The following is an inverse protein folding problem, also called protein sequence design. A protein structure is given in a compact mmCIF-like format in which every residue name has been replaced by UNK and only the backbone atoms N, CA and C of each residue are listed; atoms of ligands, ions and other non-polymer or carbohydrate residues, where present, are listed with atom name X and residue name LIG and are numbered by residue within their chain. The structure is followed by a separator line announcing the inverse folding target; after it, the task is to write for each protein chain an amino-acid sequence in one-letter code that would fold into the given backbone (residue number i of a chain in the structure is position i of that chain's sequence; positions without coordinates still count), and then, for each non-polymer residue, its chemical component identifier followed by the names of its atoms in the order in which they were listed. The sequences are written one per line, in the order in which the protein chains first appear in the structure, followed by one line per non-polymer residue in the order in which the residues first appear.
data_IF_159621956759
#
_entry.id   IF_159621956759
#
_cell.length_a   1.000
_cell.length_b   1.000
_cell.length_c   1.000
_cell.angle_alpha   90.00
_cell.angle_beta   90.00
_cell.angle_gamma   90.00
#
_symmetry.space_group_name_H-M   'P 1'
#
loop_
_entity.id
_entity.type
_entity.pdbx_description
1 polymer ?
#
# COMPACT_ATOMS: atom_id res chain seq x y z
N UNK A 1 21.01 -40.70 0.83
CA UNK A 1 20.37 -39.74 1.51
C UNK A 1 19.63 -38.68 0.26
N UNK A 2 18.66 -38.27 0.35
CA UNK A 2 17.79 -37.10 -0.32
C UNK A 2 17.54 -36.09 0.78
N UNK A 3 18.53 -34.73 0.45
CA UNK A 3 18.04 -33.53 1.43
C UNK A 3 16.51 -33.76 1.29
N UNK A 4 16.07 -33.36 2.67
CA UNK A 4 14.85 -33.40 3.04
C UNK A 4 14.28 -31.81 2.02
N UNK A 5 12.89 -31.83 1.65
CA UNK A 5 12.42 -30.72 1.01
C UNK A 5 12.40 -29.47 1.85
N UNK A 6 13.24 -28.09 1.46
CA UNK A 6 13.01 -27.41 2.35
C UNK A 6 12.27 -27.20 2.52
N UNK A 7 11.30 -26.69 4.27
CA UNK A 7 9.81 -26.14 4.32
C UNK A 7 9.78 -25.13 3.36
N UNK A 8 8.52 -25.31 2.76
CA UNK A 8 7.83 -23.86 2.26
C UNK A 8 7.63 -23.11 2.70
N UNK A 9 7.99 -21.48 2.63
CA UNK A 9 7.93 -20.07 3.63
C UNK A 9 6.67 -20.53 4.00
N UNK A 10 5.95 -20.05 4.95
CA UNK A 10 4.91 -20.30 5.76
C UNK A 10 3.50 -18.95 4.88
N UNK A 11 2.09 -19.39 4.27
CA UNK A 11 1.38 -18.57 3.84
C UNK A 11 1.45 -17.39 5.29
N UNK A 12 1.69 -16.36 4.56
CA UNK A 12 1.13 -15.23 5.96
C UNK A 12 -0.45 -14.77 5.92
N UNK A 13 -1.18 -14.78 4.53
CA UNK A 13 -1.95 -13.88 3.95
C UNK A 13 -2.93 -15.20 2.79
N UNK A 14 -4.25 -15.48 3.36
CA UNK A 14 -5.03 -16.33 2.49
C UNK A 14 -5.59 -15.20 1.14
N UNK A 15 -4.84 -14.94 0.20
CA UNK A 15 -5.30 -14.04 -0.63
C UNK A 15 -6.53 -13.87 -1.61
N UNK A 16 -6.70 -15.35 -1.99
CA UNK A 16 -8.24 -15.74 -2.09
C UNK A 16 -9.37 -15.33 -1.60
N UNK A 17 -8.92 -15.06 0.01
CA UNK A 17 -9.81 -14.97 0.70
C UNK A 17 -10.36 -13.33 1.01
N UNK A 18 -9.08 -12.45 0.85
CA UNK A 18 -8.63 -11.28 1.31
C UNK A 18 -9.74 -10.72 0.23
N UNK A 19 -9.43 -10.53 -1.03
CA UNK A 19 -10.23 -10.39 -2.27
C UNK A 19 -11.46 -10.87 -2.40
N UNK A 20 -11.86 -11.73 -2.10
CA UNK A 20 -12.99 -12.21 -2.24
C UNK A 20 -13.75 -11.46 -1.00
N UNK A 21 -13.12 -11.03 0.17
CA UNK A 21 -13.92 -10.71 0.88
C UNK A 21 -14.14 -8.42 0.64
N UNK A 22 -12.64 -8.42 0.10
CA UNK A 22 -13.14 -6.90 -0.36
C UNK A 22 -13.83 -7.06 -1.34
N UNK A 23 -14.38 -7.75 -2.28
CA UNK A 23 -15.04 -7.53 -3.09
C UNK A 23 -16.20 -7.51 -2.99
N UNK A 24 -16.98 -8.13 -1.78
CA UNK A 24 -18.32 -8.62 -1.02
C UNK A 24 -18.33 -7.02 -0.45
N UNK A 25 -17.49 -6.60 -0.11
CA UNK A 25 -17.43 -5.37 0.94
C UNK A 25 -17.96 -3.91 0.44
N UNK A 26 -17.46 -4.41 -1.25
CA UNK A 26 -17.58 -3.12 -2.12
C UNK A 26 -18.99 -3.11 -2.55
N UNK A 27 -19.38 -4.14 -2.73
CA UNK A 27 -20.85 -4.61 -3.29
C UNK A 27 -22.27 -3.88 -2.04
N UNK A 28 -21.58 -4.29 -0.75
CA UNK A 28 -22.61 -4.26 0.22
C UNK A 28 -22.67 -2.41 0.81
N UNK A 29 -21.98 -1.73 0.08
CA UNK A 29 -21.19 -0.09 0.13
C UNK A 29 -20.19 0.26 0.97
N UNK A 30 -18.75 0.20 0.81
CA UNK A 30 -17.65 0.17 1.68
C UNK A 30 -17.68 0.97 2.71
N UNK A 31 -17.47 0.51 3.65
CA UNK A 31 -17.23 1.46 4.89
C UNK A 31 -15.64 1.61 4.81
N UNK A 32 -15.18 3.31 4.95
CA UNK A 32 -14.04 3.77 4.91
C UNK A 32 -13.41 4.37 5.70
N UNK A 33 -13.92 4.61 7.38
CA UNK A 33 -13.47 5.45 7.90
C UNK A 33 -12.26 5.04 8.80
N UNK A 34 -11.80 3.85 8.33
CA UNK A 34 -10.07 4.03 8.62
C UNK A 34 -9.19 4.50 7.69
N UNK A 35 -9.83 4.55 6.96
CA UNK A 35 -9.32 5.27 5.25
C UNK A 35 -8.91 6.76 5.26
N UNK A 36 -10.52 7.43 5.80
CA UNK A 36 -10.27 8.57 6.65
C UNK A 36 -9.73 9.01 7.15
N UNK A 37 -9.26 8.66 8.67
CA UNK A 37 -8.16 8.73 9.77
C UNK A 37 -7.20 8.95 9.22
N UNK A 38 -6.65 7.61 8.44
CA UNK A 38 -5.49 7.54 7.96
C UNK A 38 -5.04 8.55 6.25
N UNK A 39 -6.12 9.33 5.67
CA UNK A 39 -5.65 10.33 5.06
C UNK A 39 -5.75 11.20 5.49
N UNK A 40 -6.54 11.37 6.25
CA UNK A 40 -6.28 12.71 7.32
C UNK A 40 -4.96 13.07 7.85
N UNK A 41 -4.75 12.13 8.30
CA UNK A 41 -3.03 11.87 9.29
C UNK A 41 -2.18 12.04 8.11
N UNK A 42 -2.14 11.23 6.96
CA UNK A 42 -1.42 11.82 5.82
C UNK A 42 -1.32 13.14 5.46
N UNK A 43 -2.40 13.67 5.01
CA UNK A 43 -2.04 15.04 4.82
C UNK A 43 -1.69 16.25 5.56
N UNK A 44 -2.09 15.88 6.92
CA UNK A 44 -1.69 16.68 8.22
C UNK A 44 -0.02 16.86 8.09
N UNK A 45 0.66 15.23 8.17
CA UNK A 45 1.68 15.30 7.97
C UNK A 45 2.39 15.76 6.94
N UNK A 46 2.07 16.00 5.35
CA UNK A 46 2.09 16.79 4.32
C UNK A 46 2.21 17.90 4.19
N UNK A 47 1.54 18.54 4.63
CA UNK A 47 1.36 19.57 4.63
C UNK A 47 2.43 21.00 5.68
N UNK A 48 3.04 20.22 6.92
CA UNK A 48 4.21 20.65 7.34
C UNK A 48 5.50 20.41 6.86
N UNK A 49 5.40 19.49 5.82
CA UNK A 49 6.47 19.10 4.95
C UNK A 49 6.30 20.78 3.55
N UNK A 50 7.76 21.21 3.86
CA UNK A 50 8.18 22.60 2.84
C UNK A 50 8.19 21.89 1.55
N UNK A 51 7.03 20.96 1.10
CA UNK A 51 7.87 20.60 -0.28
C UNK A 51 6.35 20.24 -1.28
N UNK A 52 6.64 20.85 -2.35
CA UNK A 52 4.96 19.70 -3.17
C UNK A 52 5.61 18.52 -4.06
N UNK A 53 4.77 17.70 -2.96
CA UNK A 53 4.75 16.10 -4.46
C UNK A 53 3.81 16.04 -5.53
N UNK A 54 4.49 15.77 -6.55
CA UNK A 54 3.76 16.20 -8.01
C UNK A 54 3.77 14.83 -8.17
N UNK A 55 4.41 13.48 -8.21
CA UNK A 55 4.26 12.06 -8.67
C UNK A 55 4.10 11.60 -7.93
N UNK A 56 2.90 11.37 -6.89
CA UNK A 56 2.20 10.50 -5.72
C UNK A 56 1.84 9.11 -6.02
N UNK A 57 2.22 8.03 -5.80
CA UNK A 57 1.60 6.61 -6.04
C UNK A 57 1.09 6.50 -4.63
N UNK A 58 -0.13 5.72 -4.72
CA UNK A 58 -0.70 4.78 -3.68
C UNK A 58 -1.09 3.59 -3.92
N UNK A 59 -0.69 2.36 -2.73
CA UNK A 59 -0.35 1.15 -2.96
C UNK A 59 -1.66 1.18 -1.85
N UNK A 60 -2.64 0.50 -2.55
CA UNK A 60 -3.90 0.38 -1.29
C UNK A 60 -4.68 -1.00 -1.79
N UNK A 61 -5.52 -1.56 -0.82
CA UNK A 61 -6.41 -2.31 -1.32
C UNK A 61 -8.28 -1.52 -1.33
N UNK A 62 -8.36 -0.23 -1.48
CA UNK A 62 -9.26 0.23 -1.36
C UNK A 62 -9.62 1.43 -2.27
N UNK A 63 -8.95 1.11 -3.79
CA UNK A 63 -8.50 2.08 -4.67
C UNK A 63 -9.87 3.42 -4.88
N UNK A 64 -10.78 3.14 -4.73
CA UNK A 64 -11.77 3.86 -5.12
C UNK A 64 -11.86 5.37 -4.28
N UNK A 65 -11.53 4.85 -2.92
CA UNK A 65 -11.49 6.21 -2.15
C UNK A 65 -10.41 6.72 -2.18
N UNK A 66 -9.29 6.06 -2.52
CA UNK A 66 -7.79 6.77 -2.38
C UNK A 66 -7.76 7.69 -4.00
N UNK A 67 -8.38 7.27 -5.17
CA UNK A 67 -8.45 8.01 -6.39
C UNK A 67 -9.05 9.52 -5.70
N UNK A 68 -10.46 9.10 -4.96
CA UNK A 68 -11.07 10.64 -4.78
C UNK A 68 -10.40 11.14 -3.68
N UNK A 69 -9.88 10.74 -2.35
CA UNK A 69 -8.69 11.54 -1.45
C UNK A 69 -7.63 12.06 -2.23
N UNK A 70 -6.73 11.21 -3.09
CA UNK A 70 -5.89 12.06 -3.70
C UNK A 70 -6.27 12.05 -5.09
N UNK A 71 -6.34 13.05 -5.72
CA UNK A 71 -6.73 13.12 -7.05
C UNK A 71 -5.57 13.20 -8.02
N UNK A 72 -4.90 12.58 -8.68
CA UNK A 72 -3.71 12.60 -9.97
C UNK A 72 -3.16 11.47 -9.57
N UNK A 73 -2.97 11.15 -8.05
CA UNK A 73 -2.30 10.22 -7.12
C UNK A 73 -2.17 8.54 -8.03
N UNK A 74 -0.98 7.71 -8.70
CA UNK A 74 -1.33 6.86 -9.44
C UNK A 74 -1.77 5.51 -8.22
N UNK A 75 -3.11 5.02 -8.70
CA UNK A 75 -3.50 4.07 -7.63
C UNK A 75 -2.93 2.53 -7.74
N UNK A 76 -2.00 1.91 -7.44
CA UNK A 76 -1.67 0.45 -7.27
C UNK A 76 -2.58 -0.21 -6.41
N UNK A 77 -2.52 -1.72 -7.15
CA UNK A 77 -3.09 -2.75 -6.23
C UNK A 77 -1.81 -3.23 -5.36
N UNK A 78 -2.11 -3.52 -3.70
CA UNK A 78 -1.25 -4.36 -3.16
C UNK A 78 -0.49 -5.85 -3.72
N UNK A 79 -0.41 -6.00 -4.59
CA UNK A 79 0.33 -7.49 -5.68
C UNK A 79 1.42 -7.71 -5.10
N UNK A 80 1.90 -8.70 -4.65
CA UNK A 80 3.58 -8.92 -3.92
C UNK A 80 3.91 -7.97 -5.39
N UNK A 81 4.25 -8.05 -6.69
CA UNK A 81 4.50 -7.22 -7.61
C UNK A 81 4.01 -5.84 -7.96
N UNK A 82 4.67 -5.11 -7.31
CA UNK A 82 3.92 -3.31 -7.31
C UNK A 82 3.93 -2.99 -8.46
N UNK A 83 3.20 -2.67 -9.60
CA UNK A 83 3.06 -2.16 -10.73
C UNK A 83 3.50 -0.47 -10.14
N UNK A 84 4.27 -0.03 -9.79
CA UNK A 84 5.01 0.66 -9.97
C UNK A 84 6.58 1.13 -10.92
N UNK A 85 6.49 2.10 -11.38
CA UNK A 85 7.69 2.43 -12.07
C UNK A 85 9.18 2.91 -11.65
N UNK A 86 9.85 2.34 -11.91
CA UNK A 86 11.34 2.96 -10.87
C UNK A 86 11.63 4.66 -11.18
N UNK A 87 12.16 5.06 -9.99
CA UNK A 87 12.01 6.25 -10.24
C UNK A 87 10.88 7.45 -10.44
N UNK A 88 10.20 6.92 -10.37
CA UNK A 88 8.70 7.70 -11.09
C UNK A 88 8.20 8.33 -10.32
N UNK A 89 8.29 8.19 -8.98
CA UNK A 89 7.54 9.05 -7.82
C UNK A 89 8.55 9.86 -7.08
N UNK A 90 7.76 11.05 -6.48
CA UNK A 90 8.48 12.08 -5.40
C UNK A 90 7.77 11.67 -4.07
N UNK A 91 6.35 10.92 -3.71
CA UNK A 91 5.66 10.09 -2.91
C UNK A 91 5.08 8.69 -2.93
N UNK A 92 5.56 8.09 -2.55
CA UNK A 92 4.95 6.85 -2.04
C UNK A 92 4.01 6.48 -0.52
N UNK A 93 2.41 6.23 -1.37
CA UNK A 93 1.66 5.89 -0.06
C UNK A 93 1.63 3.98 0.31
N UNK A 94 1.73 3.36 1.31
CA UNK A 94 1.44 2.42 1.61
C UNK A 94 0.10 2.21 2.24
N UNK A 95 -1.15 2.65 2.04
CA UNK A 95 -2.45 2.67 2.28
C UNK A 95 -2.96 1.84 2.94
N UNK A 96 -3.53 1.00 4.00
CA UNK A 96 -4.22 0.05 4.73
C UNK A 96 -3.94 -1.18 4.32
N UNK A 97 -2.69 -1.89 3.69
CA UNK A 97 -2.52 -3.28 2.80
C UNK A 97 -0.60 -3.66 3.37
N UNK A 98 0.20 -3.06 3.71
CA UNK A 98 1.02 -3.71 4.23
C UNK A 98 1.09 -4.82 4.88
N UNK A 99 0.43 -4.68 6.02
CA UNK A 99 -0.24 -6.06 6.89
C UNK A 99 -0.73 -7.18 5.94
N UNK A 100 -0.94 -7.30 4.57
CA UNK A 100 -1.33 -8.19 3.90
C UNK A 100 -0.12 -8.68 3.30
N UNK A 101 0.44 -8.50 3.13
CA UNK A 101 1.62 -8.89 2.72
C UNK A 101 2.44 -9.79 2.36
N UNK A 102 2.59 -10.95 1.80
CA UNK A 102 3.38 -12.12 2.11
C UNK A 102 4.79 -11.60 2.70
N UNK A 103 5.84 -10.34 1.33
CA UNK A 103 7.09 -10.10 1.54
C UNK A 103 7.15 -8.42 1.80
N UNK A 104 6.30 -7.99 3.23
CA UNK A 104 6.64 -6.74 3.40
C UNK A 104 7.82 -6.02 3.19
N UNK A 105 9.07 -7.07 3.25
CA UNK A 105 10.21 -6.13 3.20
C UNK A 105 10.72 -5.97 1.80
N UNK A 106 9.64 -7.12 0.75
CA UNK A 106 10.14 -6.87 -0.45
C UNK A 106 9.08 -5.87 -1.40
N UNK A 107 8.13 -5.36 -0.46
CA UNK A 107 6.95 -4.01 -1.02
C UNK A 107 7.61 -3.10 -0.78
N UNK A 108 8.40 -2.98 0.51
CA UNK A 108 9.37 -1.42 0.96
C UNK A 108 10.50 -1.42 -0.08
N UNK A 109 10.97 -2.06 -0.46
CA UNK A 109 11.81 -2.40 -1.61
C UNK A 109 11.56 -1.68 -3.16
N UNK A 110 10.34 -2.45 -2.95
CA UNK A 110 9.54 -2.25 -4.74
C UNK A 110 9.34 -0.48 -4.48
N UNK A 111 8.64 -0.37 -3.03
CA UNK A 111 8.28 1.39 -2.97
C UNK A 111 9.54 2.19 -3.27
N UNK A 112 10.77 1.88 -2.58
CA UNK A 112 12.15 2.49 -2.53
C UNK A 112 12.53 2.43 -3.98
N UNK A 113 12.56 1.57 -4.79
CA UNK A 113 12.84 1.75 -6.19
C UNK A 113 12.09 2.67 -7.02
N UNK A 114 10.67 2.82 -6.65
CA UNK A 114 9.73 3.34 -7.29
C UNK A 114 10.20 5.15 -6.80
N UNK A 115 10.53 5.20 -5.38
CA UNK A 115 10.83 6.60 -5.56
C UNK A 115 12.31 7.46 -6.58
N UNK A 116 12.09 8.76 -6.57
CA UNK A 116 13.18 9.30 -6.99
C UNK A 116 14.40 9.85 -6.08
N UNK A 117 15.74 9.87 -6.02
CA UNK A 117 16.19 10.72 -4.62
C UNK A 117 15.29 11.88 -3.95
N UNK A 118 15.75 11.46 -2.93
CA UNK A 118 14.92 12.35 -1.89
C UNK A 118 13.24 11.89 -1.84
N UNK A 119 13.02 10.65 -2.34
CA UNK A 119 11.30 10.67 -2.68
C UNK A 119 10.95 9.89 -1.20
N UNK A 120 9.92 10.41 -0.96
CA UNK A 120 9.27 10.03 0.84
C UNK A 120 8.06 8.91 0.93
N UNK A 121 8.73 7.97 1.41
CA UNK A 121 7.58 6.71 1.72
C UNK A 121 6.92 7.39 2.67
N UNK A 122 5.22 6.55 2.96
CA UNK A 122 4.95 6.70 4.19
C UNK A 122 4.08 5.39 3.89
N UNK A 123 4.12 4.84 5.06
CA UNK A 123 3.08 3.76 5.35
C UNK A 123 2.13 3.56 6.46
N UNK A 124 0.77 3.22 6.16
CA UNK A 124 0.03 3.15 7.67
C UNK A 124 -0.59 2.04 7.20
N UNK A 125 -0.88 1.34 8.42
CA UNK A 125 -1.63 0.04 8.99
C UNK A 125 -1.75 0.06 10.41
N UNK A 126 -2.77 -1.29 10.99
CA UNK A 126 -3.39 -1.33 12.20
C UNK A 126 -2.17 -1.14 12.85
N UNK A 127 -2.38 -0.64 13.84
CA UNK A 127 -0.94 -0.85 15.49
C UNK A 127 -1.56 -1.98 16.37
N UNK A 128 -1.08 -2.43 17.10
CA UNK A 128 -1.36 -2.89 18.13
C UNK A 128 -1.49 -2.45 19.45
N UNK A 129 -1.79 -2.85 20.37
CA UNK A 129 -1.87 -2.46 21.89
C UNK A 129 -0.87 -3.34 22.47
#
# INVERSE_FOLDING_TARGET
MMPDPTPSVPRLTDRPALERNRARALRLGPVDFLHRIVADEIQDRLAEVNRTFSAVAVVTGQPHFWRQAMPGATIVADRPALALEPGAHDLVIHAMALHWAEDPVGQIAQAARALRPDGLFVAAFPGGR
#
